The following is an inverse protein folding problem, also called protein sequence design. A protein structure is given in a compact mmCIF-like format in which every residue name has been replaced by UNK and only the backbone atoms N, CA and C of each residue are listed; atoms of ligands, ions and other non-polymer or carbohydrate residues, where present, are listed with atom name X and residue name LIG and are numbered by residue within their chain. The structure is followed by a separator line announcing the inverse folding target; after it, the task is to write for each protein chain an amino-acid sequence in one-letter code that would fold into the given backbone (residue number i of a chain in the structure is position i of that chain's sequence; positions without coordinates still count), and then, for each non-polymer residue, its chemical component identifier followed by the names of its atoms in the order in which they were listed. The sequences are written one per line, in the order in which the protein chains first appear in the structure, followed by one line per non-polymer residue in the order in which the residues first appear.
data_IF_950288930960
#
_entry.id   IF_950288930960
#
_cell.length_a   1.000
_cell.length_b   1.000
_cell.length_c   1.000
_cell.angle_alpha   90.00
_cell.angle_beta   90.00
_cell.angle_gamma   90.00
#
_symmetry.space_group_name_H-M   'P 1'
#
loop_
_entity.id
_entity.type
_entity.pdbx_description
1 polymer ?
#
# COMPACT_ATOMS: atom_id res chain seq x y z
N UNK A 1 25.00 -8.73 2.92
CA UNK A 1 24.11 -8.28 2.99
C UNK A 1 23.52 -8.50 4.66
N UNK A 2 23.71 -7.54 5.33
CA UNK A 2 23.10 -7.38 6.94
C UNK A 2 22.47 -7.92 7.26
N UNK A 3 21.64 -8.28 7.98
CA UNK A 3 20.33 -9.06 7.73
C UNK A 3 19.11 -7.79 8.96
N UNK A 4 18.15 -7.82 8.27
CA UNK A 4 16.92 -6.52 8.61
C UNK A 4 17.13 -6.30 10.14
N UNK A 5 17.54 -7.77 11.49
CA UNK A 5 17.23 -7.94 12.26
C UNK A 5 18.24 -6.85 13.03
N UNK A 6 19.80 -6.16 12.35
CA UNK A 6 20.61 -5.48 12.57
C UNK A 6 20.50 -4.35 12.91
N UNK A 7 19.21 -3.57 12.41
CA UNK A 7 18.53 -2.23 11.52
C UNK A 7 18.14 -1.99 13.18
N UNK A 8 17.30 -3.15 14.23
CA UNK A 8 16.44 -2.35 15.07
C UNK A 8 17.02 -1.65 16.34
N UNK A 9 17.64 -0.36 16.41
CA UNK A 9 18.18 0.23 17.20
C UNK A 9 17.07 0.67 18.46
N UNK A 10 16.16 1.20 17.77
CA UNK A 10 14.94 1.99 18.31
C UNK A 10 13.76 1.84 18.34
N UNK A 11 13.40 0.95 17.80
CA UNK A 11 11.43 0.46 18.34
C UNK A 11 11.48 0.27 19.79
N UNK A 12 10.61 0.63 20.30
CA UNK A 12 9.75 -0.11 21.95
C UNK A 12 9.58 -1.27 21.78
N UNK A 13 10.03 -2.07 22.48
CA UNK A 13 9.52 -3.61 22.66
C UNK A 13 8.44 -4.45 21.35
N UNK A 14 9.16 -3.96 20.13
CA UNK A 14 8.37 -5.04 19.01
C UNK A 14 8.01 -6.49 18.95
N UNK A 15 6.84 -6.78 18.91
CA UNK A 15 6.04 -8.34 19.91
C UNK A 15 6.60 -8.72 18.17
N UNK A 16 6.69 -9.98 17.95
CA UNK A 16 7.17 -10.65 16.99
C UNK A 16 6.01 -11.32 16.34
N UNK A 17 6.16 -10.99 14.97
CA UNK A 17 4.56 -10.92 14.33
C UNK A 17 3.16 -12.22 14.26
N UNK A 18 2.49 -12.37 14.94
CA UNK A 18 2.00 -13.61 14.77
C UNK A 18 1.21 -13.47 13.28
N UNK A 19 1.47 -14.46 12.14
CA UNK A 19 0.93 -14.75 11.47
C UNK A 19 -0.62 -14.14 11.06
N UNK A 20 -0.94 -13.08 10.44
CA UNK A 20 -2.38 -12.53 10.47
C UNK A 20 -3.09 -13.45 9.59
N UNK A 21 -4.57 -13.36 10.39
CA UNK A 21 -5.68 -13.96 9.92
C UNK A 21 -5.84 -14.51 8.22
N UNK A 22 -6.07 -14.74 7.17
CA UNK A 22 -5.68 -15.21 5.93
C UNK A 22 -7.35 -15.29 5.51
N UNK A 23 -7.79 -14.34 4.32
CA UNK A 23 -8.74 -14.91 3.59
C UNK A 23 -8.25 -14.85 2.18
N UNK A 24 -8.94 -16.10 1.48
CA UNK A 24 -8.88 -16.61 0.42
C UNK A 24 -9.71 -15.73 -1.00
N UNK A 25 -8.38 -15.06 -2.03
CA UNK A 25 -8.93 -14.52 -2.75
C UNK A 25 -10.38 -15.01 -3.55
N UNK A 26 -10.20 -16.41 -3.90
CA UNK A 26 -11.54 -16.72 -4.75
C UNK A 26 -12.85 -16.55 -3.47
N UNK A 27 -12.32 -16.84 -2.26
CA UNK A 27 -13.81 -16.85 -1.08
C UNK A 27 -14.29 -14.96 -1.07
N UNK A 28 -13.37 -14.39 -1.01
CA UNK A 28 -14.14 -12.88 -1.48
C UNK A 28 -14.49 -12.57 -2.45
N UNK A 29 -13.97 -12.94 -3.62
CA UNK A 29 -14.17 -12.46 -5.25
C UNK A 29 -15.55 -13.70 -5.36
N UNK A 30 -16.15 -14.01 -4.43
CA UNK A 30 -17.18 -15.15 -4.99
C UNK A 30 -18.71 -14.56 -5.44
N UNK A 31 -18.82 -13.17 -5.56
CA UNK A 31 -19.93 -12.55 -5.70
C UNK A 31 -20.62 -12.59 -4.50
N UNK A 32 -22.28 -11.83 -4.99
CA UNK A 32 -23.60 -12.31 -3.75
C UNK A 32 -23.98 -13.72 -3.57
N UNK A 33 -24.41 -13.76 -2.89
CA UNK A 33 -24.37 -13.68 -1.32
C UNK A 33 -22.44 -13.18 -0.81
N UNK A 34 -22.46 -12.57 -0.31
CA UNK A 34 -20.61 -12.41 0.61
C UNK A 34 -20.83 -13.75 1.46
N UNK A 35 -19.52 -13.91 0.78
CA UNK A 35 -18.93 -15.37 1.63
C UNK A 35 -19.02 -15.03 3.37
N UNK A 36 -19.99 -16.10 4.10
CA UNK A 36 -20.16 -15.68 5.35
C UNK A 36 -18.61 -16.07 6.32
N UNK A 37 -17.71 -16.76 5.64
CA UNK A 37 -16.31 -16.98 6.35
C UNK A 37 -15.68 -15.66 6.02
N UNK A 38 -15.38 -15.34 4.91
CA UNK A 38 -15.15 -13.96 4.74
C UNK A 38 -15.35 -12.43 5.90
N UNK A 39 -17.01 -12.37 6.11
CA UNK A 39 -17.38 -11.74 6.83
C UNK A 39 -17.24 -11.89 8.42
N UNK A 40 -16.35 -13.27 8.83
CA UNK A 40 -16.10 -13.86 10.10
C UNK A 40 -14.94 -13.60 10.15
N UNK A 41 -13.97 -13.77 9.50
CA UNK A 41 -12.67 -13.04 9.53
C UNK A 41 -12.23 -11.67 9.59
N UNK A 42 -13.45 -10.82 9.11
CA UNK A 42 -13.24 -8.94 8.94
C UNK A 42 -13.61 -8.82 10.39
N UNK A 43 -14.60 -9.21 10.76
CA UNK A 43 -15.15 -8.59 12.40
C UNK A 43 -14.34 -9.54 13.45
N UNK A 44 -13.55 -10.44 13.20
CA UNK A 44 -12.54 -11.09 14.27
C UNK A 44 -11.32 -9.96 14.38
N UNK A 45 -11.21 -9.82 12.70
CA UNK A 45 -9.65 -8.73 12.80
C UNK A 45 -10.10 -7.13 12.88
N UNK A 46 -10.80 -6.62 12.98
CA UNK A 46 -11.56 -5.64 13.45
C UNK A 46 -11.66 -5.29 14.72
N UNK A 47 -12.09 -6.29 15.66
CA UNK A 47 -12.51 -6.41 16.90
C UNK A 47 -10.97 -6.93 17.50
N UNK A 48 -9.85 -7.30 17.24
CA UNK A 48 -8.61 -7.96 17.90
C UNK A 48 -7.30 -6.79 17.76
N UNK A 49 -6.35 -7.46 16.58
CA UNK A 49 -5.15 -6.30 15.95
C UNK A 49 -5.19 -5.24 15.18
N UNK A 50 -6.68 -5.44 14.67
CA UNK A 50 -7.07 -4.33 13.53
C UNK A 50 -6.43 -4.51 11.79
N UNK A 51 -5.84 -6.12 11.67
CA UNK A 51 -5.50 -5.70 10.43
C UNK A 51 -5.63 -8.06 10.16
N UNK A 52 -5.57 -8.08 8.46
CA UNK A 52 -5.45 -8.98 7.79
C UNK A 52 -4.70 -9.21 6.42
N UNK A 53 -4.88 -10.38 6.20
CA UNK A 53 -4.02 -10.64 4.83
C UNK A 53 -4.95 -11.49 4.02
N UNK A 54 -4.89 -11.29 1.97
CA UNK A 54 -5.45 -11.70 1.50
C UNK A 54 -4.35 -12.49 0.56
N UNK A 55 -4.54 -13.86 0.62
CA UNK A 55 -3.57 -14.83 0.01
C UNK A 55 -4.16 -15.00 -1.62
N UNK A 56 -2.97 -15.50 -2.55
CA UNK A 56 -4.28 -15.81 -4.14
C UNK A 56 -4.83 -15.03 -4.68
N UNK A 57 -4.18 -13.61 -4.30
CA UNK A 57 -5.07 -12.50 -5.44
C UNK A 57 -4.73 -12.30 -6.46
N UNK A 58 -2.87 -12.21 -6.94
CA UNK A 58 -2.69 -12.16 -7.72
C UNK A 58 -1.92 -13.71 -8.71
N UNK A 59 -2.75 -14.71 -8.12
CA UNK A 59 -2.78 -16.10 -8.55
C UNK A 59 -2.45 -16.18 -10.39
N UNK A 60 -3.95 -15.92 -10.76
CA UNK A 60 -4.24 -15.77 -12.35
C UNK A 60 -3.48 -14.85 -13.13
N UNK A 61 -3.12 -14.24 -12.98
CA UNK A 61 -2.39 -13.13 -13.82
C UNK A 61 -1.17 -12.38 -13.29
N UNK A 62 -0.52 -12.44 -12.13
CA UNK A 62 0.88 -12.54 -11.56
C UNK A 62 0.95 -10.82 -12.07
N UNK A 63 -0.06 -10.20 -12.06
CA UNK A 63 -0.03 -8.80 -12.17
C UNK A 63 1.17 -8.12 -11.13
N UNK A 64 1.18 -8.38 -10.01
CA UNK A 64 2.01 -8.21 -8.94
C UNK A 64 3.56 -8.15 -9.52
N UNK A 65 4.19 -8.98 -10.01
CA UNK A 65 5.33 -9.88 -10.38
C UNK A 65 5.49 -8.92 -11.71
N UNK A 66 4.56 -8.51 -12.81
CA UNK A 66 4.52 -7.59 -13.91
C UNK A 66 5.07 -6.10 -13.41
N UNK A 67 4.32 -5.66 -12.09
CA UNK A 67 4.55 -4.70 -11.56
C UNK A 67 6.02 -4.14 -10.99
N UNK A 68 6.24 -5.14 -9.66
CA UNK A 68 7.69 -5.14 -9.27
C UNK A 68 8.85 -5.08 -9.63
N UNK A 69 8.38 -5.69 -11.21
CA UNK A 69 9.63 -5.84 -12.39
C UNK A 69 10.05 -4.30 -13.05
N UNK A 70 8.35 -3.62 -12.91
CA UNK A 70 8.61 -2.36 -13.68
C UNK A 70 9.26 -1.17 -13.13
N UNK A 71 8.58 -1.44 -11.51
CA UNK A 71 9.12 -0.67 -10.48
C UNK A 71 10.37 -0.91 -10.19
N UNK A 72 11.18 -1.99 -10.14
CA UNK A 72 12.57 -2.30 -10.36
C UNK A 72 13.26 -1.51 -11.25
N UNK A 73 12.73 -1.35 -12.14
CA UNK A 73 13.39 -0.49 -13.81
C UNK A 73 13.27 0.70 -13.55
N UNK A 74 12.36 1.08 -13.30
CA UNK A 74 12.08 2.73 -12.93
C UNK A 74 12.73 3.05 -11.81
N UNK A 75 12.77 2.56 -10.62
CA UNK A 75 13.59 3.24 -9.29
C UNK A 75 14.97 3.05 -9.44
N UNK A 76 15.89 1.95 -10.27
CA UNK A 76 17.03 1.87 -10.51
C UNK A 76 17.40 2.80 -11.98
N UNK A 77 16.66 3.61 -11.89
CA UNK A 77 17.26 5.10 -12.51
C UNK A 77 17.70 6.00 -12.02
N UNK A 78 19.24 6.92 -12.34
CA UNK A 78 19.79 7.64 -12.05
C UNK A 78 18.37 8.67 -11.48
N UNK A 79 18.56 9.62 -10.74
CA UNK A 79 17.47 10.30 -10.21
C UNK A 79 17.76 11.34 -11.33
N UNK A 80 18.95 11.96 -12.04
CA UNK A 80 18.78 12.75 -13.14
C UNK A 80 18.26 12.52 -14.47
N UNK A 81 18.05 11.19 -14.41
CA UNK A 81 17.16 10.91 -15.74
C UNK A 81 15.87 11.62 -16.20
N UNK A 82 15.83 11.49 -17.33
CA UNK A 82 15.13 12.43 -18.03
C UNK A 82 13.45 11.59 -17.54
N UNK A 83 13.64 10.30 -17.70
CA UNK A 83 12.13 10.07 -17.32
C UNK A 83 11.94 9.75 -15.84
N UNK A 84 12.89 10.10 -15.14
CA UNK A 84 12.20 10.51 -13.30
C UNK A 84 11.97 12.23 -13.46
N UNK A 85 12.73 12.65 -14.25
CA UNK A 85 12.68 14.12 -14.06
C UNK A 85 11.55 14.74 -14.76
N UNK A 86 10.81 14.19 -15.54
CA UNK A 86 9.29 14.09 -16.37
C UNK A 86 7.84 13.92 -15.92
N UNK A 87 8.46 13.00 -14.62
CA UNK A 87 7.63 12.95 -13.30
C UNK A 87 7.53 13.32 -12.03
N UNK A 88 8.49 14.47 -11.71
CA UNK A 88 8.91 14.79 -10.86
C UNK A 88 8.00 15.07 -9.50
N UNK A 89 7.60 15.27 -8.69
CA UNK A 89 6.83 16.23 -7.72
C UNK A 89 7.70 17.18 -6.99
N UNK A 90 8.59 17.06 -7.48
CA UNK A 90 9.49 18.20 -6.45
C UNK A 90 9.84 19.49 -7.63
N UNK A 91 10.81 18.91 -8.91
CA UNK A 91 10.17 19.28 -10.35
C UNK A 91 8.96 20.22 -10.53
N UNK A 92 8.01 19.86 -10.57
CA UNK A 92 7.13 20.43 -11.69
C UNK A 92 5.88 19.96 -10.30
N UNK A 93 4.80 21.33 -10.47
CA UNK A 93 3.50 21.60 -9.78
C UNK A 93 2.52 20.26 -10.47
N UNK A 94 2.87 18.92 -9.24
CA UNK A 94 2.14 17.76 -10.01
C UNK A 94 1.85 17.33 -8.61
N UNK A 95 0.71 16.18 -8.61
CA UNK A 95 0.77 15.47 -6.90
C UNK A 95 0.24 14.41 -7.47
N UNK A 96 0.62 13.54 -8.41
CA UNK A 96 1.04 12.22 -8.69
C UNK A 96 2.16 12.52 -9.64
N UNK A 97 3.13 11.21 -9.24
CA UNK A 97 4.47 11.30 -10.22
C UNK A 97 5.08 10.90 -9.22
N UNK A 98 6.59 10.83 -9.62
CA UNK A 98 7.43 10.64 -8.56
C UNK A 98 8.00 11.57 -7.61
N UNK A 99 8.22 10.85 -6.20
CA UNK A 99 8.97 11.91 -5.19
C UNK A 99 10.65 11.42 -4.89
N UNK A 100 11.02 11.66 -5.18
CA UNK A 100 13.10 11.14 -4.73
C UNK A 100 12.97 11.36 -3.12
N UNK A 101 14.45 10.30 -2.59
CA UNK A 101 14.22 9.95 -1.39
C UNK A 101 14.62 11.71 -0.41
N UNK A 102 13.93 11.18 0.73
CA UNK A 102 13.76 12.54 1.54
C UNK A 102 12.59 13.68 1.05
N UNK A 103 12.16 13.09 0.21
CA UNK A 103 11.01 13.85 -0.28
C UNK A 103 9.46 13.95 0.23
N UNK A 104 9.62 12.78 1.23
CA UNK A 104 8.45 12.36 1.95
C UNK A 104 8.57 13.65 3.05
N UNK A 105 7.15 13.87 3.61
CA UNK A 105 7.11 14.66 4.59
C UNK A 105 7.29 13.71 6.03
N UNK A 106 8.09 14.48 7.19
CA UNK A 106 8.17 13.98 8.53
C UNK A 106 7.19 14.38 9.21
N UNK A 107 6.57 13.08 9.50
CA UNK A 107 5.03 12.78 10.10
C UNK A 107 5.58 12.61 11.85
N UNK A 108 6.42 12.72 12.17
CA UNK A 108 7.08 13.32 13.29
C UNK A 108 8.35 14.10 13.65
N UNK A 109 8.34 14.91 14.92
CA UNK A 109 9.80 15.83 15.02
C UNK A 109 10.76 14.92 14.98
N UNK A 110 11.84 15.05 14.37
CA UNK A 110 13.50 14.62 14.40
C UNK A 110 13.48 13.04 13.51
N UNK A 111 12.43 13.15 12.58
CA UNK A 111 12.49 11.94 11.78
C UNK A 111 12.48 12.38 10.17
N UNK A 112 13.18 11.66 9.78
CA UNK A 112 13.58 11.75 7.97
C UNK A 112 12.91 10.49 7.28
N UNK A 113 12.51 10.93 6.56
CA UNK A 113 11.29 9.00 5.82
C UNK A 113 12.62 9.32 4.61
N UNK A 114 12.96 7.50 4.75
CA UNK A 114 13.91 7.00 4.07
C UNK A 114 13.35 5.98 2.55
N UNK A 115 12.66 6.64 2.11
CA UNK A 115 11.92 6.03 0.86
C UNK A 115 11.60 7.41 -0.61
N UNK A 116 11.65 6.87 -1.56
CA UNK A 116 11.28 7.27 -3.04
C UNK A 116 9.78 6.65 -3.22
N UNK A 117 8.57 6.97 -3.49
CA UNK A 117 7.60 6.88 -4.38
C UNK A 117 7.14 7.29 -5.90
N UNK A 118 6.42 6.33 -6.04
CA UNK A 118 5.75 7.00 -7.54
C UNK A 118 3.87 6.97 -7.08
N UNK A 119 3.87 7.93 -7.07
CA UNK A 119 2.14 7.78 -6.81
C UNK A 119 1.02 8.37 -7.98
N UNK A 120 0.39 7.63 -7.76
CA UNK A 120 -0.91 7.56 -8.91
C UNK A 120 -2.14 7.25 -8.65
N UNK A 121 -3.51 7.67 -8.89
CA UNK A 121 -4.79 7.52 -9.09
C UNK A 121 -5.78 7.59 -9.66
N UNK A 122 -6.60 7.46 -9.16
CA UNK A 122 -7.87 7.63 -10.46
C UNK A 122 -8.58 9.45 -9.92
N UNK A 123 -8.57 10.06 -11.01
CA UNK A 123 -9.09 11.40 -11.09
C UNK A 123 -10.64 11.02 -11.11
N UNK A 124 -11.60 12.25 -9.71
CA UNK A 124 -12.64 12.32 -9.42
C UNK A 124 -13.12 12.10 -10.82
N UNK A 125 -14.45 12.04 -11.40
CA UNK A 125 -15.30 11.92 -12.69
C UNK A 125 -15.77 13.83 -12.62
N UNK A 126 -15.60 14.12 -13.53
CA UNK A 126 -15.39 15.69 -13.82
C UNK A 126 -14.11 16.98 -13.05
N UNK A 127 -13.31 15.79 -12.27
CA UNK A 127 -12.18 16.69 -12.17
C UNK A 127 -11.14 16.76 -12.93
N UNK A 128 -11.53 18.06 -13.93
CA UNK A 128 -10.54 18.37 -14.68
C UNK A 128 -9.02 19.28 -14.21
N UNK A 129 -8.71 19.00 -13.08
CA UNK A 129 -8.07 19.55 -12.21
C UNK A 129 -6.64 18.73 -12.76
N UNK A 130 -5.77 19.98 -13.56
CA UNK A 130 -4.20 18.69 -14.08
C UNK A 130 -3.13 18.40 -13.26
N UNK A 131 -3.32 18.22 -11.50
CA UNK A 131 -2.74 18.59 -10.42
C UNK A 131 -3.33 17.52 -9.67
N UNK A 132 -4.82 16.69 -10.58
CA UNK A 132 -5.04 15.12 -9.81
C UNK A 132 -4.90 14.02 -10.84
N UNK A 133 -4.32 14.65 -12.07
CA UNK A 133 -3.85 13.31 -13.23
C UNK A 133 -3.02 13.02 -12.76
N UNK A 134 -2.67 11.79 -12.94
CA UNK A 134 -1.53 11.33 -12.83
C UNK A 134 -0.52 11.14 -14.34
N UNK A 135 0.54 11.76 -13.93
CA UNK A 135 1.56 11.52 -15.24
C UNK A 135 2.77 10.36 -15.09
N UNK A 136 2.95 9.88 -16.30
CA UNK A 136 3.17 8.64 -16.37
C UNK A 136 4.42 8.65 -16.69
N UNK A 137 6.03 8.05 -16.35
CA UNK A 137 7.08 7.75 -17.07
C UNK A 137 7.21 7.22 -18.50
N UNK A 138 7.65 8.22 -19.38
CA UNK A 138 8.38 7.07 -20.81
C UNK A 138 9.27 6.25 -20.60
N UNK A 139 8.49 5.31 -19.92
CA UNK A 139 9.26 3.78 -19.81
C UNK A 139 8.22 2.57 -20.06
N UNK A 140 8.72 1.89 -20.66
CA UNK A 140 7.65 0.94 -21.60
C UNK A 140 7.08 -0.08 -20.52
N UNK A 141 5.52 -0.10 -20.68
CA UNK A 141 4.75 -1.00 -19.58
C UNK A 141 4.45 -0.64 -18.24
N UNK A 142 5.20 0.42 -18.10
CA UNK A 142 5.14 1.01 -16.61
C UNK A 142 4.12 0.97 -16.14
N UNK A 143 3.18 2.39 -17.12
CA UNK A 143 1.71 2.48 -16.77
C UNK A 143 0.64 1.46 -17.02
N UNK A 144 0.90 0.25 -17.82
CA UNK A 144 0.35 -0.83 -18.08
C UNK A 144 0.25 -1.74 -16.75
N UNK A 145 1.47 -2.45 -16.37
CA UNK A 145 1.77 -3.11 -15.35
C UNK A 145 1.19 -2.35 -14.21
N UNK A 146 1.18 -0.91 -13.60
CA UNK A 146 0.64 -0.30 -12.78
C UNK A 146 -0.98 -0.28 -12.34
N UNK A 147 -1.42 -0.07 -13.71
CA UNK A 147 -2.59 0.00 -13.93
C UNK A 147 -3.29 -1.70 -13.45
N UNK A 148 -2.55 -2.88 -14.30
CA UNK A 148 -2.75 -3.56 -14.04
C UNK A 148 -3.24 -4.29 -12.35
N UNK A 149 -2.42 -4.12 -12.20
CA UNK A 149 -1.89 -4.52 -10.54
C UNK A 149 -3.34 -3.09 -9.69
N UNK A 150 -3.72 -2.22 -10.21
CA UNK A 150 -4.39 -1.30 -9.64
C UNK A 150 -5.85 -1.71 -9.52
N UNK A 151 -6.07 -2.66 -10.99
CA UNK A 151 -7.59 -3.44 -11.00
C UNK A 151 -7.54 -4.16 -10.59
N UNK A 152 -6.50 -5.00 -10.02
CA UNK A 152 -6.80 -6.09 -9.07
C UNK A 152 -7.09 -5.75 -8.14
N UNK A 153 -6.41 -4.97 -7.04
CA UNK A 153 -6.49 -4.26 -5.93
C UNK A 153 -7.46 -3.67 -5.61
N UNK A 154 -8.22 -2.67 -6.86
CA UNK A 154 -9.42 -2.39 -6.27
C UNK A 154 -11.00 -2.94 -6.50
N UNK A 155 -10.91 -4.29 -6.77
CA UNK A 155 -11.49 -5.24 -7.43
C UNK A 155 -11.71 -6.02 -5.87
N UNK A 156 -10.61 -6.13 -5.33
CA UNK A 156 -10.25 -7.19 -3.94
C UNK A 156 -10.95 -5.96 -2.83
N UNK A 157 -10.55 -4.11 -2.98
CA UNK A 157 -10.78 -3.21 -1.93
C UNK A 157 -12.54 -3.43 -2.22
N UNK A 158 -12.96 -3.23 -3.08
CA UNK A 158 -14.64 -3.05 -3.58
C UNK A 158 -15.23 -4.66 -2.86
N UNK A 159 -14.68 -5.62 -2.86
CA UNK A 159 -15.10 -6.52 -2.28
C UNK A 159 -15.00 -6.53 -1.15
N UNK A 160 -13.93 -6.34 -0.45
CA UNK A 160 -13.58 -5.99 0.90
C UNK A 160 -14.50 -5.42 1.41
N UNK A 161 -14.98 -3.68 0.98
CA UNK A 161 -16.34 -3.09 1.46
C UNK A 161 -17.66 -3.30 1.73
N UNK A 162 -18.09 -4.17 0.59
CA UNK A 162 -19.13 -4.87 0.67
C UNK A 162 -19.18 -6.13 1.92
N UNK A 163 -17.82 -6.87 2.09
CA UNK A 163 -17.92 -7.76 3.36
C UNK A 163 -18.14 -7.06 4.58
N UNK A 164 -17.38 -5.90 4.85
CA UNK A 164 -17.50 -5.01 5.99
C UNK A 164 -18.67 -4.43 6.35
N UNK A 165 -19.28 -4.32 5.09
CA UNK A 165 -20.78 -3.89 4.91
C UNK A 165 -21.53 -4.92 5.90
N UNK A 166 -21.55 -5.62 5.44
CA UNK A 166 -22.26 -6.98 5.95
C UNK A 166 -22.41 -7.44 7.54
N UNK A 167 -20.95 -7.66 7.48
CA UNK A 167 -20.43 -7.41 8.99
C UNK A 167 -20.79 -6.30 10.00
N UNK A 168 -20.99 -5.26 9.39
CA UNK A 168 -22.07 -4.03 9.98
C UNK A 168 -23.47 -4.13 10.22
N UNK A 169 -23.99 -5.73 9.63
CA UNK A 169 -25.61 -5.80 9.56
C UNK A 169 -25.80 -4.27 8.84
N UNK A 170 -25.27 -4.05 7.58
CA UNK A 170 -25.89 -3.42 6.30
C UNK A 170 -26.01 -3.94 4.96
N UNK A 171 -26.56 -3.76 3.98
CA UNK A 171 -26.78 -3.82 2.66
C UNK A 171 -25.18 -3.97 2.47
N UNK A 172 -24.70 -5.28 1.63
CA UNK A 172 -23.47 -5.49 0.84
C UNK A 172 -22.97 -3.71 0.36
N UNK A 173 -23.50 -3.29 -0.90
CA UNK A 173 -23.51 -1.99 -0.95
C UNK A 173 -22.73 -0.61 -0.60
N UNK A 174 -23.66 -1.04 0.57
CA UNK A 174 -23.69 0.19 1.27
C UNK A 174 -22.25 1.16 1.37
N UNK A 175 -21.31 0.25 1.73
CA UNK A 175 -20.17 1.24 1.63
C UNK A 175 -19.53 1.80 0.45
N UNK A 176 -19.43 0.95 -0.25
CA UNK A 176 -18.96 0.38 -2.20
C UNK A 176 -19.48 1.57 -2.43
N UNK A 177 -20.94 1.84 -1.94
CA UNK A 177 -21.68 2.58 -2.96
C UNK A 177 -21.32 4.42 -2.42
N UNK A 178 -20.28 4.79 -1.25
CA UNK A 178 -19.80 6.10 -1.33
C UNK A 178 -18.75 6.16 -1.92
N UNK A 179 -17.77 4.99 -2.61
CA UNK A 179 -16.24 5.19 -3.12
C UNK A 179 -16.92 5.13 -4.83
N UNK A 180 -17.98 4.86 -5.45
CA UNK A 180 -18.09 4.54 -6.84
C UNK A 180 -17.63 5.54 -7.84
N UNK A 181 -17.51 7.14 -7.88
CA UNK A 181 -17.52 8.17 -8.52
C UNK A 181 -16.66 9.12 -8.08
N UNK A 182 -16.58 9.67 -6.59
CA UNK A 182 -16.09 10.52 -6.33
C UNK A 182 -14.91 10.56 -5.84
N UNK A 183 -14.34 9.73 -4.74
CA UNK A 183 -13.16 9.16 -4.59
C UNK A 183 -12.14 9.20 -5.33
N UNK A 184 -10.89 9.68 -4.68
CA UNK A 184 -9.53 10.19 -4.87
C UNK A 184 -8.88 8.63 -4.25
N UNK A 185 -8.81 7.74 -4.87
CA UNK A 185 -8.31 6.43 -4.47
C UNK A 185 -6.85 7.05 -4.58
N UNK A 186 -5.90 6.48 -4.36
CA UNK A 186 -4.38 6.68 -4.90
C UNK A 186 -3.26 5.40 -4.33
N UNK A 187 -2.42 4.84 -5.16
CA UNK A 187 -1.47 3.93 -5.14
C UNK A 187 -0.14 4.61 -4.88
N UNK A 188 0.61 4.03 -3.76
CA UNK A 188 1.77 4.31 -3.84
C UNK A 188 2.54 3.20 -3.95
N UNK A 189 3.46 3.24 -4.99
CA UNK A 189 4.57 2.64 -5.18
C UNK A 189 5.91 3.04 -4.48
N UNK A 190 6.26 2.13 -3.87
CA UNK A 190 7.38 2.49 -2.55
C UNK A 190 8.42 1.81 -2.58
N UNK A 191 9.77 2.46 -3.24
CA UNK A 191 11.14 2.03 -3.04
C UNK A 191 11.68 2.72 -1.64
N UNK A 192 12.16 1.75 -0.73
CA UNK A 192 12.92 1.58 0.35
C UNK A 192 14.40 0.90 -0.33
N UNK A 193 15.23 2.09 -0.35
CA UNK A 193 16.70 1.87 -1.22
C UNK A 193 17.38 0.89 -0.02
N UNK A 194 17.41 -0.03 0.67
CA UNK A 194 17.99 -0.18 1.77
C UNK A 194 19.15 0.79 2.80
N UNK A 195 19.18 0.38 3.71
CA UNK A 195 20.47 1.38 4.26
C UNK A 195 22.08 1.10 3.63
N UNK A 196 22.11 1.97 2.77
CA UNK A 196 23.79 2.03 1.60
C UNK A 196 24.70 2.97 2.56
N UNK A 197 24.42 3.20 3.78
CA UNK A 197 24.94 4.12 5.28
C UNK A 197 24.77 3.95 6.54
N UNK A 198 25.37 3.92 7.48
CA UNK A 198 25.17 3.97 8.53
C UNK A 198 23.62 5.07 8.68
N UNK A 199 22.53 4.24 8.94
CA UNK A 199 21.75 5.01 9.77
C UNK A 199 22.07 6.11 10.78
N UNK A 200 21.51 7.64 10.45
CA UNK A 200 21.24 8.63 11.17
C UNK A 200 20.37 8.16 12.14
N UNK A 201 20.72 8.52 13.25
CA UNK A 201 19.18 8.55 14.64
C UNK A 201 18.44 9.45 13.61
N UNK A 202 16.98 9.40 13.52
CA UNK A 202 15.92 9.88 12.98
C UNK A 202 15.14 9.41 11.54
N UNK A 203 16.34 8.64 11.16
CA UNK A 203 16.38 7.44 9.56
C UNK A 203 15.28 6.44 10.00
N UNK A 204 13.83 6.46 9.53
CA UNK A 204 12.92 5.87 9.35
C UNK A 204 12.47 5.64 8.17
N UNK A 205 11.98 4.56 7.67
CA UNK A 205 11.04 4.35 6.36
C UNK A 205 10.46 5.61 5.86
N UNK A 206 9.03 5.25 6.94
CA UNK A 206 8.13 6.37 7.19
C UNK A 206 7.69 6.15 8.64
N UNK A 207 7.49 7.26 9.40
CA UNK A 207 7.39 7.44 10.79
C UNK A 207 5.69 7.00 10.51
N UNK A 208 5.45 6.99 11.93
CA UNK A 208 4.03 5.91 12.33
C UNK A 208 2.90 7.14 12.10
N UNK A 209 2.54 6.66 11.17
CA UNK A 209 1.20 7.21 10.72
C UNK A 209 -0.36 6.67 10.79
N UNK A 210 -1.40 7.37 10.51
CA UNK A 210 -2.44 6.59 9.91
C UNK A 210 -3.13 6.97 8.69
N UNK A 211 -3.32 6.22 8.30
CA UNK A 211 -3.77 6.55 6.49
C UNK A 211 -5.03 7.42 6.76
N UNK A 212 -5.63 7.66 5.58
CA UNK A 212 -6.68 8.86 5.86
C UNK A 212 -7.93 8.45 5.24
N UNK A 213 -7.52 7.06 4.10
CA UNK A 213 -8.63 5.82 3.32
C UNK A 213 -9.53 5.14 4.16
N UNK A 214 -10.17 4.81 3.99
CA UNK A 214 -11.31 3.52 4.52
C UNK A 214 -10.61 2.33 4.96
N UNK A 215 -10.05 1.79 3.57
CA UNK A 215 -9.01 0.70 4.02
C UNK A 215 -7.72 1.01 3.01
N UNK A 216 -6.64 0.30 3.71
CA UNK A 216 -5.30 -0.08 2.82
C UNK A 216 -5.32 -1.04 2.83
N UNK A 217 -4.83 -1.54 1.12
CA UNK A 217 -3.61 -2.77 0.88
C UNK A 217 -2.56 -2.60 0.41
N UNK A 218 -1.62 -3.55 1.24
CA UNK A 218 -0.54 -3.26 1.30
C UNK A 218 0.38 -4.63 0.63
N UNK A 219 0.56 -4.41 -0.32
CA UNK A 219 1.80 -5.75 -0.64
C UNK A 219 3.51 -5.43 -0.52
N UNK A 220 4.09 -5.96 0.24
CA UNK A 220 5.34 -6.05 0.59
C UNK A 220 6.53 -7.22 0.04
N UNK A 221 7.53 -6.62 -0.28
CA UNK A 221 8.51 -7.41 -0.69
C UNK A 221 9.75 -7.75 0.32
N UNK A 222 9.99 -7.34 1.39
CA UNK A 222 10.79 -7.49 2.47
C UNK A 222 10.16 -6.79 3.64
N UNK A 223 10.56 -7.45 5.28
CA UNK A 223 9.84 -7.38 6.46
C UNK A 223 10.63 -5.52 6.38
N UNK A 224 9.41 -4.93 7.31
CA UNK A 224 10.00 -3.62 7.75
C UNK A 224 8.83 -2.52 8.23
N UNK A 225 7.37 -3.14 7.48
CA UNK A 225 6.49 -2.75 8.14
C UNK A 225 5.80 -2.69 9.58
N UNK A 226 5.49 -2.44 10.79
CA UNK A 226 4.74 -2.55 11.74
C UNK A 226 3.46 -1.91 12.07
N UNK A 227 2.53 -2.38 12.73
CA UNK A 227 1.32 -2.00 12.82
C UNK A 227 1.54 -1.93 14.70
N UNK A 228 0.33 -0.72 14.93
CA UNK A 228 0.04 -0.34 16.36
C UNK A 228 -1.30 -0.95 16.29
N UNK A 229 -1.44 -1.70 17.55
CA UNK A 229 -3.10 -2.33 18.03
C UNK A 229 -3.44 -0.99 18.63
N UNK A 230 -4.82 -1.16 18.81
CA UNK A 230 -5.55 -0.51 20.21
C UNK A 230 -5.43 -0.09 21.85
N UNK A 231 -4.74 -1.34 21.83
CA UNK A 231 -3.65 -1.32 22.76
C UNK A 231 -2.55 -0.78 22.88
N UNK A 232 -2.03 -0.11 22.08
CA UNK A 232 -0.68 0.71 21.62
C UNK A 232 0.25 0.43 21.72
N UNK A 233 0.73 -0.93 21.24
CA UNK A 233 1.96 -1.98 20.73
C UNK A 233 2.12 -2.24 19.54
N UNK A 234 3.30 -2.47 19.34
CA UNK A 234 4.30 -2.77 18.17
C UNK A 234 4.37 -3.98 18.00
N UNK A 235 3.63 -4.43 16.30
CA UNK A 235 3.31 -5.66 16.07
C UNK A 235 4.26 -5.60 14.16
N UNK A 236 5.44 -6.54 14.21
CA UNK A 236 5.86 -6.52 13.09
C UNK A 236 4.92 -6.96 11.95
N UNK A 237 4.24 -6.80 10.88
CA UNK A 237 3.38 -7.19 10.06
C UNK A 237 3.98 -7.93 9.04
N UNK A 238 4.50 -8.95 9.60
CA UNK A 238 4.96 -10.17 8.46
C UNK A 238 3.45 -10.95 7.44
N UNK A 239 3.83 -10.66 6.41
CA UNK A 239 2.78 -11.42 5.60
C UNK A 239 3.55 -12.88 4.93
N UNK A 240 3.00 -13.51 4.52
CA UNK A 240 4.17 -14.64 3.54
C UNK A 240 3.88 -14.33 2.05
N UNK A 241 5.03 -14.38 1.43
CA UNK A 241 5.09 -14.18 0.07
C UNK A 241 4.08 -14.31 -0.80
N UNK A 242 3.87 -13.02 -1.55
CA UNK A 242 2.60 -12.70 -2.64
C UNK A 242 1.32 -12.37 -1.71
N UNK A 243 0.99 -12.33 -0.11
CA UNK A 243 0.07 -11.59 0.46
C UNK A 243 -0.06 -10.15 0.13
N UNK A 244 -1.47 -10.06 0.69
CA UNK A 244 -1.66 -8.53 0.26
C UNK A 244 -2.10 -8.14 2.02
N UNK A 245 -1.87 -7.22 2.70
CA UNK A 245 -1.69 -6.75 4.12
C UNK A 245 -3.28 -6.18 4.10
N UNK A 246 -4.30 -6.18 4.79
CA UNK A 246 -5.41 -5.51 4.54
C UNK A 246 -5.58 -4.60 6.15
N UNK A 247 -5.84 -2.91 6.48
CA UNK A 247 -5.56 -2.29 7.61
C UNK A 247 -7.16 -1.31 7.14
#
# INVERSE_FOLDING_TARGET
MPRTTDLRSTSPDTIAGVQPDCIDAAGLLSGAPVNPAVVQLISTAAASNGYLAIKNLFSHNNADLALLASMHEFFSLPDDDQRKAAVSVAKRQIKHGWMPLYGEPAYQPGTRAHVESFDFGRPRRGDDDPLHSSIWPELPGFHHASRNAWDVLSKAGFALLDAISVALDKPAPFLRAQCDSQDRSTMRLLHYPGQQRQAEPGDVGIAAHTDFECITLLYQTAAGLELRDPQGRWHDATASDRQVIVR
#
